data_IF_910710943655
#
_entry.id   IF_910710943655
#
_cell.length_a   1.000
_cell.length_b   1.000
_cell.length_c   1.000
_cell.angle_alpha   90.00
_cell.angle_beta   90.00
_cell.angle_gamma   90.00
#
_symmetry.space_group_name_H-M   'P 1'
#
loop_
_entity.id
_entity.type
_entity.pdbx_description
1 polymer ?
#
# COMPACT_ATOMS: atom_id res chain seq x y z
N UNK A 1 4.98 4.45 -14.52
CA UNK A 1 4.67 2.89 -15.13
C UNK A 1 3.93 1.72 -14.86
N UNK A 2 3.42 1.69 -13.79
CA UNK A 2 2.37 0.56 -13.69
C UNK A 2 1.00 0.58 -14.35
N UNK A 3 0.34 1.75 -14.25
CA UNK A 3 -0.71 2.32 -14.44
C UNK A 3 -0.47 2.64 -16.16
N UNK A 4 0.91 2.67 -16.71
CA UNK A 4 0.95 2.92 -18.35
C UNK A 4 1.00 1.19 -18.59
N UNK A 5 1.56 0.43 -18.14
CA UNK A 5 1.50 -0.88 -18.54
C UNK A 5 0.13 -1.85 -18.27
N UNK A 6 -1.29 -0.98 -18.20
CA UNK A 6 -2.30 -1.59 -18.09
C UNK A 6 -2.92 -1.86 -17.09
N UNK A 7 -2.18 -2.08 -15.65
CA UNK A 7 -2.63 -2.92 -14.99
C UNK A 7 -3.70 -2.10 -13.88
N UNK A 8 -4.09 -3.29 -13.18
CA UNK A 8 -5.06 -2.44 -12.57
C UNK A 8 -4.89 -1.88 -11.41
N UNK A 9 -5.38 -0.11 -11.32
CA UNK A 9 -4.85 1.05 -10.30
C UNK A 9 -6.23 1.33 -9.91
N UNK A 10 -6.38 1.63 -8.75
CA UNK A 10 -7.78 2.30 -7.87
C UNK A 10 -7.14 3.97 -6.76
N UNK A 11 -7.49 4.54 -7.49
CA UNK A 11 -7.42 5.95 -7.04
C UNK A 11 -8.50 5.97 -5.51
N UNK A 12 -7.61 6.00 -4.02
CA UNK A 12 -8.77 6.66 -3.43
C UNK A 12 -8.59 8.26 -3.14
N UNK A 13 -9.60 8.72 -2.77
CA UNK A 13 -9.78 10.28 -2.73
C UNK A 13 -9.73 10.55 -1.28
N UNK A 14 -8.97 11.59 -0.69
CA UNK A 14 -8.99 11.80 0.45
C UNK A 14 -10.30 12.56 0.84
N UNK A 15 -11.12 12.97 -0.06
CA UNK A 15 -12.05 13.45 0.40
C UNK A 15 -13.15 13.37 0.62
N UNK A 16 -13.05 11.95 0.29
CA UNK A 16 -14.11 11.21 0.68
C UNK A 16 -14.26 10.46 2.16
N UNK A 17 -12.48 10.04 2.29
CA UNK A 17 -11.93 9.95 3.47
C UNK A 17 -12.72 10.65 3.96
N UNK A 18 -12.28 11.75 4.24
CA UNK A 18 -13.08 13.26 5.34
C UNK A 18 -14.42 13.36 5.43
N UNK A 19 -15.08 12.92 4.51
CA UNK A 19 -16.57 13.05 4.38
C UNK A 19 -16.90 11.49 4.91
N UNK A 20 -16.30 11.13 5.74
CA UNK A 20 -16.90 9.38 6.72
C UNK A 20 -16.98 8.68 5.50
N UNK A 21 -16.96 8.45 4.30
CA UNK A 21 -17.01 7.67 3.57
C UNK A 21 -16.30 6.63 3.79
N UNK A 22 -16.75 4.96 3.65
CA UNK A 22 -16.08 3.31 3.85
C UNK A 22 -15.33 3.01 2.33
N UNK A 23 -14.11 3.97 2.55
CA UNK A 23 -12.95 4.05 1.28
C UNK A 23 -12.20 2.92 1.53
N UNK A 24 -12.13 2.65 2.58
CA UNK A 24 -11.07 0.82 2.68
C UNK A 24 -12.13 -0.15 2.17
N UNK A 25 -13.30 -0.04 2.60
CA UNK A 25 -14.27 -1.15 2.01
C UNK A 25 -14.57 -1.09 0.83
N UNK A 26 -14.67 0.03 -0.03
CA UNK A 26 -14.90 0.03 -1.65
C UNK A 26 -13.41 -0.73 -2.50
N UNK A 27 -12.77 0.10 -1.52
CA UNK A 27 -11.21 -0.71 -2.38
C UNK A 27 -10.91 -1.87 -2.42
N UNK A 28 -11.31 -3.07 -0.99
CA UNK A 28 -11.20 -4.46 -0.34
C UNK A 28 -12.16 -4.99 -1.87
N UNK A 29 -13.52 -4.52 -2.07
CA UNK A 29 -14.31 -4.72 -2.65
C UNK A 29 -13.88 -4.72 -4.31
N UNK A 30 -13.86 -3.72 -4.68
CA UNK A 30 -12.56 -3.26 -5.74
C UNK A 30 -11.79 -4.59 -6.07
N UNK A 31 -10.52 -4.73 -5.40
CA UNK A 31 -9.74 -5.73 -5.54
C UNK A 31 -10.13 -6.98 -5.45
N UNK A 32 -10.84 -7.68 -4.79
CA UNK A 32 -11.06 -8.89 -5.16
C UNK A 32 -11.85 -9.21 -6.06
N UNK A 33 -11.78 -8.45 -7.39
CA UNK A 33 -12.18 -8.82 -8.50
C UNK A 33 -11.22 -8.74 -9.42
N UNK A 34 -10.00 -8.29 -8.39
CA UNK A 34 -8.91 -8.38 -9.58
C UNK A 34 -7.67 -8.89 -9.28
N UNK A 35 -7.67 -9.02 -7.83
CA UNK A 35 -6.58 -9.72 -7.07
C UNK A 35 -5.92 -11.16 -7.73
N UNK A 36 -6.84 -11.89 -8.32
CA UNK A 36 -6.68 -13.07 -8.67
C UNK A 36 -5.86 -13.78 -10.41
N UNK A 37 -6.02 -11.92 -10.51
CA UNK A 37 -5.50 -11.78 -12.24
C UNK A 37 -4.14 -11.35 -12.05
N UNK A 38 -3.52 -10.99 -11.02
CA UNK A 38 -2.70 -10.27 -10.88
C UNK A 38 -1.75 -9.44 -9.98
N UNK A 39 -1.02 -8.80 -10.01
CA UNK A 39 -1.18 -7.24 -9.20
C UNK A 39 -1.60 -6.11 -9.39
N UNK A 40 -2.16 -5.65 -8.77
CA UNK A 40 -3.10 -4.49 -8.35
C UNK A 40 -2.17 -3.00 -7.67
N UNK A 41 -2.95 -1.96 -7.97
CA UNK A 41 -2.04 -0.70 -7.19
C UNK A 41 -3.62 0.15 -6.39
N UNK A 42 -3.46 0.20 -5.44
CA UNK A 42 -3.93 1.34 -4.83
C UNK A 42 -3.16 2.27 -4.07
N UNK A 43 -3.48 3.62 -4.83
CA UNK A 43 -2.69 4.51 -4.14
C UNK A 43 -3.23 6.31 -3.89
N UNK A 44 -3.21 6.74 -3.61
CA UNK A 44 -3.51 7.91 -2.77
C UNK A 44 -2.91 9.52 -3.41
N UNK A 45 -2.97 9.91 -4.58
CA UNK A 45 -2.47 11.12 -5.13
C UNK A 45 -3.27 12.56 -5.24
N UNK A 46 -3.66 13.18 -4.48
CA UNK A 46 -4.81 14.06 -4.71
C UNK A 46 -3.86 15.21 -5.11
N UNK A 47 -4.45 15.92 -6.05
CA UNK A 47 -4.59 17.23 -6.57
C UNK A 47 -4.25 18.63 -5.41
N UNK A 48 -3.10 19.49 -5.59
CA UNK A 48 -2.44 20.36 -4.30
C UNK A 48 -3.80 21.17 -3.88
N UNK A 49 -4.64 21.11 -4.69
CA UNK A 49 -6.10 22.52 -4.38
C UNK A 49 -6.69 21.09 -3.57
N UNK A 50 -7.12 19.60 -3.49
CA UNK A 50 -7.88 19.21 -2.79
C UNK A 50 -6.94 18.57 -1.25
N UNK A 51 -5.62 18.69 -1.46
CA UNK A 51 -4.69 18.48 -0.50
C UNK A 51 -4.65 19.24 0.63
N UNK A 52 -4.78 20.67 -0.01
CA UNK A 52 -4.93 22.06 0.25
C UNK A 52 -6.56 21.88 1.33
N UNK A 53 -6.76 21.82 0.99
CA UNK A 53 -8.94 22.18 1.11
C UNK A 53 -8.95 21.31 2.22
N UNK A 54 -8.37 19.68 2.35
CA UNK A 54 -8.78 18.97 3.81
C UNK A 54 -7.44 19.33 5.02
N UNK A 55 -6.20 20.24 4.14
CA UNK A 55 -5.88 20.62 5.19
C UNK A 55 -6.31 21.90 6.11
N UNK A 56 -6.74 22.47 5.59
CA UNK A 56 -7.66 23.85 6.01
C UNK A 56 -8.61 23.22 6.86
N UNK A 57 -9.39 22.40 6.79
CA UNK A 57 -10.90 21.91 7.18
C UNK A 57 -10.29 21.03 8.56
N UNK A 58 -9.30 19.94 8.59
CA UNK A 58 -8.79 19.11 9.82
C UNK A 58 -7.47 19.10 10.07
N UNK A 59 -6.51 20.24 9.72
CA UNK A 59 -5.25 20.33 9.92
C UNK A 59 -4.64 19.25 8.98
N UNK A 60 -3.09 19.75 8.66
CA UNK A 60 -2.22 18.45 7.98
C UNK A 60 -2.07 17.34 8.75
N UNK A 61 -1.69 17.34 9.85
CA UNK A 61 -1.83 15.75 10.72
C UNK A 61 -2.84 15.28 10.43
N UNK A 62 -4.00 15.77 10.72
CA UNK A 62 -4.97 14.70 11.05
C UNK A 62 -5.22 14.34 9.51
N UNK A 63 -5.43 15.18 8.35
CA UNK A 63 -5.78 14.85 7.11
C UNK A 63 -4.56 13.43 6.53
N UNK A 64 -3.02 13.65 7.23
CA UNK A 64 -1.99 12.84 6.34
C UNK A 64 -2.92 11.11 7.24
N UNK A 65 -2.78 11.61 8.10
CA UNK A 65 -3.02 10.17 9.74
C UNK A 65 -4.79 9.46 9.04
N UNK A 66 -5.29 10.74 8.54
CA UNK A 66 -6.83 9.66 7.71
C UNK A 66 -6.39 8.78 6.74
N UNK A 67 -5.48 9.24 6.12
CA UNK A 67 -5.64 8.40 4.61
C UNK A 67 -4.34 6.95 5.10
N UNK A 68 -3.32 7.40 5.47
CA UNK A 68 -2.64 6.37 6.05
C UNK A 68 -3.21 5.63 6.84
N UNK A 69 -4.35 5.45 7.82
CA UNK A 69 -5.29 5.00 8.53
C UNK A 69 -5.84 3.94 7.44
N UNK A 70 -6.50 4.13 6.70
CA UNK A 70 -7.16 4.06 5.13
C UNK A 70 -6.05 3.02 4.62
N UNK A 71 -5.34 3.40 4.23
CA UNK A 71 -4.22 2.45 3.26
C UNK A 71 -3.72 1.33 4.47
N UNK A 72 -3.58 1.22 5.40
CA UNK A 72 -3.47 0.45 6.31
C UNK A 72 -4.68 -0.75 6.47
N UNK A 73 -5.81 -0.15 6.59
CA UNK A 73 -6.71 -0.86 6.68
C UNK A 73 -6.95 -1.46 5.46
N UNK A 74 -6.72 -1.34 4.06
CA UNK A 74 -6.61 -1.56 2.54
C UNK A 74 -5.76 -2.96 3.10
N UNK A 75 -4.57 -2.16 2.95
CA UNK A 75 -3.48 -3.72 3.60
C UNK A 75 -3.59 -4.37 4.15
N UNK A 76 -4.20 -4.65 5.47
CA UNK A 76 -4.41 -5.22 6.34
C UNK A 76 -5.80 -6.37 5.94
N UNK A 77 -6.96 -5.94 4.82
CA UNK A 77 -7.77 -6.15 4.77
C UNK A 77 -7.45 -7.34 3.39
N UNK A 78 -6.12 -7.22 2.59
CA UNK A 78 -6.34 -7.60 1.39
C UNK A 78 -5.18 -8.85 1.90
N UNK A 79 -4.72 -9.33 2.48
CA UNK A 79 -3.71 -9.94 3.89
C UNK A 79 -4.95 -10.94 4.46
N UNK A 80 -5.78 -10.50 5.03
CA UNK A 80 -7.26 -11.63 5.15
C UNK A 80 -7.58 -11.90 4.03
N UNK A 81 -7.66 -11.48 2.78
CA UNK A 81 -8.32 -12.00 1.56
C UNK A 81 -6.86 -12.93 0.97
N UNK A 82 -5.72 -13.61 0.97
CA UNK A 82 -4.99 -14.46 0.93
C UNK A 82 -3.62 -13.54 0.14
N UNK A 83 -3.84 -12.17 0.17
CA UNK A 83 -2.73 -11.50 -0.63
C UNK A 83 -1.55 -11.93 0.06
N UNK A 84 -0.01 -12.04 -0.36
CA UNK A 84 1.28 -12.76 0.23
C UNK A 84 2.54 -11.94 -0.25
N UNK A 85 1.71 -11.27 -1.25
CA UNK A 85 3.35 -10.51 -1.57
C UNK A 85 2.64 -9.03 -1.88
N UNK A 86 2.92 -7.75 -0.65
CA UNK A 86 2.86 -6.66 -0.63
C UNK A 86 3.80 -5.74 -0.74
N UNK A 87 3.32 -4.70 -1.46
CA UNK A 87 4.28 -3.56 -1.42
C UNK A 87 4.14 -2.25 -0.63
N UNK A 88 4.56 -1.59 0.10
CA UNK A 88 4.23 -0.37 0.72
C UNK A 88 4.94 0.77 0.39
N UNK A 89 4.53 1.68 -0.31
CA UNK A 89 5.12 2.78 -0.94
C UNK A 89 4.71 4.17 -0.23
N UNK A 90 5.73 5.08 0.46
CA UNK A 90 5.87 6.04 1.62
C UNK A 90 6.16 5.91 3.10
N UNK A 91 7.28 6.61 4.00
CA UNK A 91 7.71 6.17 4.95
C UNK A 91 6.79 6.41 6.14
N UNK A 92 5.68 6.83 6.29
CA UNK A 92 4.59 7.06 7.48
C UNK A 92 3.63 5.70 6.94
N UNK A 93 2.93 5.63 5.64
CA UNK A 93 2.34 4.50 5.37
C UNK A 93 2.86 3.13 5.85
N UNK A 94 4.49 2.80 5.26
CA UNK A 94 4.65 1.69 5.65
C UNK A 94 4.55 1.47 7.25
N UNK A 95 5.26 2.30 7.83
CA UNK A 95 4.76 2.51 9.28
C UNK A 95 3.08 2.26 9.85
N UNK A 96 2.09 2.60 9.52
CA UNK A 96 0.69 2.31 9.74
C UNK A 96 0.53 0.66 9.20
N UNK A 97 1.25 0.61 7.42
CA UNK A 97 0.75 -0.33 7.60
C UNK A 97 1.46 -1.58 8.34
N UNK A 98 2.86 -1.62 9.23
CA UNK A 98 3.39 -2.55 9.86
C UNK A 98 2.39 -2.73 11.03
N UNK A 99 2.13 -1.95 11.59
CA UNK A 99 1.43 -2.21 12.93
C UNK A 99 -0.03 -2.78 12.55
N UNK A 100 -0.90 -2.25 11.49
CA UNK A 100 -2.27 -2.58 11.43
C UNK A 100 -1.94 -4.17 10.91
N UNK A 101 -0.39 -4.60 10.38
CA UNK A 101 -0.32 -5.93 10.23
C UNK A 101 -0.21 -6.77 11.37
N UNK A 102 -0.33 -6.07 12.37
CA UNK A 102 0.29 -6.60 13.92
C UNK A 102 2.14 -8.01 13.35
N UNK A 103 2.73 -7.15 12.44
CA UNK A 103 3.92 -7.47 11.99
C UNK A 103 4.88 -6.84 13.05
N UNK A 104 6.23 -7.82 14.02
CA UNK A 104 6.91 -7.50 14.80
C UNK A 104 8.21 -7.54 14.35
N UNK A 105 8.59 -8.60 13.68
CA UNK A 105 9.67 -9.13 13.15
C UNK A 105 9.75 -8.88 11.71
N UNK A 106 10.82 -8.37 10.48
CA UNK A 106 11.18 -9.36 9.41
C UNK A 106 12.58 -9.52 9.22
N UNK A 107 12.48 -10.42 8.35
CA UNK A 107 13.84 -10.89 8.13
C UNK A 107 13.98 -10.18 6.56
N UNK A 108 15.35 -9.91 6.38
CA UNK A 108 15.47 -9.30 4.94
C UNK A 108 15.92 -10.21 4.25
N UNK A 109 15.75 -10.08 2.94
CA UNK A 109 15.72 -11.06 1.86
C UNK A 109 16.27 -10.01 0.62
N UNK A 110 15.98 -10.68 -0.82
CA UNK A 110 16.92 -10.45 -2.07
C UNK A 110 16.85 -8.71 -1.97
N UNK A 111 17.72 -8.05 -2.31
CA UNK A 111 17.46 -6.55 -2.76
C UNK A 111 16.63 -6.24 -4.06
N UNK A 112 16.17 -5.19 -4.56
CA UNK A 112 15.06 -5.04 -5.64
C UNK A 112 16.05 -4.15 -6.12
N UNK A 113 16.08 -2.78 -5.12
CA UNK A 113 16.78 -1.98 -5.61
C UNK A 113 17.57 -1.23 -4.47
N UNK A 114 18.62 -0.47 -4.64
CA UNK A 114 19.58 -0.01 -3.54
C UNK A 114 18.72 0.30 -2.03
N UNK A 115 19.02 -0.30 -1.03
CA UNK A 115 17.96 0.36 -0.06
C UNK A 115 16.89 0.10 0.02
N UNK A 116 16.38 -0.84 -0.92
CA UNK A 116 15.32 -1.30 -1.32
C UNK A 116 14.76 -3.27 -1.33
N UNK A 117 14.81 -4.00 0.24
CA UNK A 117 15.06 -5.34 -0.50
C UNK A 117 13.30 -6.06 -0.24
N UNK A 118 13.28 -7.32 -0.60
CA UNK A 118 12.33 -7.72 -0.30
C UNK A 118 12.43 -8.45 1.13
N UNK A 119 11.31 -8.40 2.29
CA UNK A 119 11.48 -8.98 3.53
C UNK A 119 10.37 -10.10 3.34
N UNK A 120 10.96 -11.32 4.20
CA UNK A 120 9.96 -12.21 4.95
C UNK A 120 9.47 -11.57 6.07
N UNK A 121 7.92 -11.85 6.51
CA UNK A 121 7.51 -11.54 7.70
C UNK A 121 6.39 -12.54 8.04
N UNK A 122 5.99 -12.74 9.19
CA UNK A 122 4.97 -13.46 9.53
C UNK A 122 3.55 -12.41 10.07
N UNK A 123 2.59 -12.42 10.28
CA UNK A 123 1.82 -11.76 10.61
C UNK A 123 0.62 -12.42 10.87
N UNK A 124 -0.17 -11.66 12.00
CA UNK A 124 -1.23 -13.14 12.42
C UNK A 124 -2.10 -13.42 11.40
N UNK A 125 -2.48 -12.35 10.50
CA UNK A 125 -3.56 -12.41 9.26
C UNK A 125 -2.32 -13.68 7.91
N UNK A 126 -1.47 -14.02 8.21
CA UNK A 126 0.08 -14.72 7.19
C UNK A 126 0.81 -15.21 8.01
N UNK A 127 0.04 -16.30 8.98
CA UNK A 127 0.99 -17.25 9.73
C UNK A 127 1.66 -18.00 8.84
N UNK A 128 1.41 -18.79 7.32
CA UNK A 128 2.12 -19.07 6.66
C UNK A 128 3.28 -18.29 6.08
N UNK A 129 3.17 -16.65 6.21
CA UNK A 129 4.25 -15.90 5.62
C UNK A 129 3.77 -14.65 4.61
N UNK A 130 4.25 -14.00 4.92
CA UNK A 130 3.94 -12.79 3.70
C UNK A 130 5.48 -11.65 3.22
N UNK A 131 5.57 -11.60 2.13
CA UNK A 131 6.48 -11.44 1.60
C UNK A 131 6.15 -9.50 1.49
N UNK A 132 6.85 -8.78 2.50
CA UNK A 132 6.86 -7.52 2.07
C UNK A 132 7.97 -6.53 1.56
N UNK A 133 8.08 -5.35 0.96
CA UNK A 133 8.61 -4.44 0.81
C UNK A 133 8.07 -2.82 1.21
N UNK A 134 8.80 -2.32 1.64
CA UNK A 134 8.81 -1.27 2.08
C UNK A 134 9.55 0.17 2.07
N UNK A 135 9.21 0.56 0.71
CA UNK A 135 9.43 1.58 0.23
C UNK A 135 9.37 3.12 0.41
N UNK A 136 10.53 3.41 0.73
CA UNK A 136 10.67 5.00 0.88
C UNK A 136 10.53 5.84 -0.31
N UNK A 137 9.87 7.27 -0.40
CA UNK A 137 9.51 7.79 -1.57
C UNK A 137 10.35 8.21 -2.43
N UNK A 138 11.81 8.93 -1.97
CA UNK A 138 12.78 8.78 -3.14
C UNK A 138 14.07 7.85 -3.47
N UNK A 139 13.45 6.37 -3.22
CA UNK A 139 14.37 4.94 -3.11
C UNK A 139 13.42 4.41 -4.47
N UNK A 140 14.06 3.35 -5.47
CA UNK A 140 13.34 3.11 -6.13
C UNK A 140 13.42 3.25 -7.85
N UNK A 141 13.30 2.50 -8.52
CA UNK A 141 13.53 2.97 -9.74
C UNK A 141 12.18 3.18 -10.75
N UNK A 142 11.83 4.22 -11.59
CA UNK A 142 10.43 4.14 -12.20
C UNK A 142 10.03 2.86 -12.45
N UNK A 143 10.59 1.43 -12.85
CA UNK A 143 9.96 0.32 -12.72
C UNK A 143 9.72 -1.02 -11.63
N UNK A 144 9.66 -0.08 -10.56
CA UNK A 144 10.10 -0.84 -9.32
C UNK A 144 9.32 -1.72 -8.77
N UNK A 145 7.57 -1.14 -9.09
CA UNK A 145 6.94 -2.49 -8.69
C UNK A 145 6.61 -3.45 -10.03
N UNK A 146 6.73 -3.03 -11.09
CA UNK A 146 6.91 -4.82 -11.90
C UNK A 146 7.67 -5.39 -11.78
N UNK A 147 9.02 -4.99 -11.35
CA UNK A 147 10.50 -5.45 -11.09
C UNK A 147 10.63 -6.12 -10.04
N UNK A 148 9.76 -5.67 -8.89
CA UNK A 148 9.52 -6.72 -7.24
C UNK A 148 9.11 -7.21 -7.59
N UNK A 149 7.95 -7.80 -8.38
CA UNK A 149 7.28 -8.93 -8.56
C UNK A 149 7.57 -10.12 -9.31
N UNK A 150 7.77 -9.27 -10.40
CA UNK A 150 9.42 -10.04 -11.04
C UNK A 150 9.84 -10.92 -10.60
N UNK A 151 10.47 -10.27 -9.53
CA UNK A 151 11.90 -10.84 -8.82
C UNK A 151 10.87 -12.69 -7.92
N UNK A 152 9.78 -12.43 -7.62
CA UNK A 152 9.50 -13.32 -6.34
C UNK A 152 8.76 -14.59 -7.38
N UNK A 153 8.72 -13.77 -9.09
CA UNK A 153 8.25 -15.16 -9.62
C UNK A 153 9.51 -15.74 -10.03
N UNK A 154 10.45 -14.97 -10.15
CA UNK A 154 12.19 -16.09 -10.69
C UNK A 154 12.29 -17.12 -10.06
#
# INVERSE_FOLDING_TARGET
DFIKAGKPALAIDPLRIAAGVDVAAEALAWAEGHIGQGPVLVYSTAEPSAVRAIQGKLGSEKAGAMVEDTIAAIARGLVQRGVRQLIVAGGETSGACVQALGITQMRIGAQIDPGVPWCHAVAPDARDGLHITLKSGNFGSTDFFTKAFAQLQA
#
